data_IF_803080027888
#
_entry.id   IF_803080027888
#
_cell.length_a   1.000
_cell.length_b   1.000
_cell.length_c   1.000
_cell.angle_alpha   90.00
_cell.angle_beta   90.00
_cell.angle_gamma   90.00
#
_symmetry.space_group_name_H-M   'P 1'
#
loop_
_entity.id
_entity.type
_entity.pdbx_description
1 polymer ?
#
# COMPACT_ATOMS: atom_id res chain seq x y z
N UNK A 1 -42.72 6.46 -58.47
CA UNK A 1 -41.97 4.99 -57.54
C UNK A 1 -40.86 5.40 -57.20
N UNK A 2 -40.16 5.44 -55.61
CA UNK A 2 -39.37 6.09 -55.39
C UNK A 2 -38.51 4.89 -54.47
N UNK A 3 -37.14 5.05 -53.89
CA UNK A 3 -36.55 4.05 -53.18
C UNK A 3 -36.28 4.29 -51.77
N UNK A 4 -37.07 4.09 -50.81
CA UNK A 4 -37.09 5.10 -49.77
C UNK A 4 -36.48 3.75 -48.51
N UNK A 5 -35.79 2.60 -49.43
CA UNK A 5 -35.17 1.74 -48.46
C UNK A 5 -33.97 1.56 -48.08
N UNK A 6 -32.81 2.33 -48.67
CA UNK A 6 -31.37 2.39 -48.45
C UNK A 6 -30.88 3.25 -46.99
N UNK A 7 -31.65 4.22 -46.34
CA UNK A 7 -31.47 5.04 -45.53
C UNK A 7 -31.23 4.58 -44.04
N UNK A 8 -32.38 3.62 -43.86
CA UNK A 8 -32.40 2.73 -42.60
C UNK A 8 -31.08 1.62 -42.10
N UNK A 9 -30.68 1.48 -43.57
CA UNK A 9 -29.38 0.93 -43.04
C UNK A 9 -28.35 1.06 -42.62
N UNK A 10 -27.84 2.16 -43.03
CA UNK A 10 -26.51 2.78 -42.36
C UNK A 10 -26.79 3.38 -41.10
N UNK A 11 -27.98 3.47 -41.00
CA UNK A 11 -28.09 4.57 -39.04
C UNK A 11 -27.89 3.27 -38.00
N UNK A 12 -28.02 2.07 -38.14
CA UNK A 12 -28.04 0.66 -37.51
C UNK A 12 -26.10 0.38 -37.43
N UNK A 13 -25.71 0.74 -38.35
CA UNK A 13 -24.05 0.42 -38.29
C UNK A 13 -23.35 1.53 -37.44
N UNK A 14 -23.91 2.86 -37.39
CA UNK A 14 -22.77 4.06 -36.56
C UNK A 14 -22.98 3.70 -35.37
N UNK A 15 -24.55 2.95 -34.95
CA UNK A 15 -24.55 2.83 -33.72
C UNK A 15 -24.01 1.53 -32.59
N UNK A 16 -23.39 0.49 -33.20
CA UNK A 16 -22.59 -0.43 -32.79
C UNK A 16 -20.80 -0.19 -32.40
N UNK A 17 -20.36 0.97 -32.85
CA UNK A 17 -19.32 1.51 -32.92
C UNK A 17 -19.47 1.79 -31.88
N UNK A 18 -20.06 2.44 -30.61
CA UNK A 18 -19.97 3.51 -29.87
C UNK A 18 -19.72 2.23 -28.18
N UNK A 19 -19.83 0.49 -28.22
CA UNK A 19 -19.63 0.35 -27.40
C UNK A 19 -18.60 -0.81 -27.11
N UNK A 20 -17.37 -0.06 -27.55
CA UNK A 20 -15.51 -0.55 -27.19
C UNK A 20 -15.78 -0.48 -25.67
N UNK A 21 -15.55 -1.60 -25.02
CA UNK A 21 -15.26 -1.74 -23.84
C UNK A 21 -13.88 -1.01 -23.55
N UNK A 22 -13.91 0.41 -22.44
CA UNK A 22 -13.09 0.75 -22.41
C UNK A 22 -12.40 -0.24 -21.48
N UNK A 23 -11.15 -0.83 -22.10
CA UNK A 23 -10.13 -1.98 -21.55
C UNK A 23 -9.91 -1.10 -20.27
N UNK A 24 -10.07 -1.95 -19.39
CA UNK A 24 -9.72 -1.32 -18.22
C UNK A 24 -8.40 -2.20 -17.90
N UNK A 25 -7.28 -0.82 -17.93
CA UNK A 25 -5.77 -1.27 -18.17
C UNK A 25 -5.57 -1.86 -16.78
N UNK A 26 -5.15 -2.69 -16.90
CA UNK A 26 -4.66 -3.94 -15.64
C UNK A 26 -3.67 -3.15 -15.03
N UNK A 27 -4.34 -2.34 -14.11
CA UNK A 27 -2.71 -1.77 -13.17
C UNK A 27 -1.44 -2.90 -12.91
N UNK A 28 -0.05 -2.30 -13.67
CA UNK A 28 0.52 -3.44 -13.53
C UNK A 28 1.26 -3.50 -12.31
N UNK A 29 0.93 -3.75 -10.88
CA UNK A 29 1.54 -4.15 -9.84
C UNK A 29 2.92 -4.58 -9.60
N UNK A 30 3.96 -3.75 -9.09
CA UNK A 30 5.59 -4.24 -9.15
C UNK A 30 6.22 -3.95 -7.64
N UNK A 31 6.63 -5.44 -7.49
CA UNK A 31 6.92 -5.43 -6.47
C UNK A 31 8.63 -5.19 -6.31
N UNK A 32 8.80 -4.10 -5.37
CA UNK A 32 9.84 -3.32 -4.73
C UNK A 32 10.27 -4.31 -2.99
N UNK A 33 11.64 -4.48 -3.14
CA UNK A 33 12.53 -4.99 -2.52
C UNK A 33 13.31 -4.00 -1.45
N UNK A 34 13.24 -4.18 -0.25
CA UNK A 34 13.58 -3.17 0.39
C UNK A 34 14.74 -4.13 1.91
N UNK A 35 16.02 -4.50 0.88
CA UNK A 35 17.00 -5.24 1.77
C UNK A 35 17.15 -4.73 3.05
N UNK A 36 16.92 -3.86 3.22
CA UNK A 36 17.37 -2.83 4.43
C UNK A 36 15.97 -2.03 4.83
N UNK A 37 15.04 -2.60 5.71
CA UNK A 37 15.19 -3.22 6.84
C UNK A 37 14.39 -4.70 6.32
N UNK A 38 14.62 -5.24 5.00
CA UNK A 38 14.18 -6.67 4.81
C UNK A 38 12.71 -6.67 4.45
N UNK A 39 11.73 -6.19 3.75
CA UNK A 39 10.51 -6.43 3.41
C UNK A 39 10.88 -6.15 1.87
N UNK A 40 9.60 -6.96 1.32
CA UNK A 40 9.27 -6.32 0.08
C UNK A 40 7.78 -6.26 -0.27
N UNK A 41 7.15 -5.02 -1.08
CA UNK A 41 5.83 -4.58 -1.30
C UNK A 41 5.84 -4.62 -2.40
N UNK A 42 4.40 -4.47 -3.10
CA UNK A 42 4.08 -4.43 -4.99
C UNK A 42 3.00 -2.52 -4.50
N UNK A 43 3.77 -1.74 -5.51
CA UNK A 43 2.96 -0.65 -5.81
C UNK A 43 2.50 -0.65 -7.22
N UNK A 44 1.78 -0.51 -8.25
CA UNK A 44 1.28 0.37 -8.86
C UNK A 44 2.03 0.69 -10.18
N UNK A 45 2.87 1.99 -8.96
CA UNK A 45 3.96 2.40 -10.33
C UNK A 45 4.99 2.78 -9.06
N UNK A 46 6.34 3.19 -9.54
CA UNK A 46 7.41 3.79 -8.42
C UNK A 46 7.24 4.75 -7.74
N UNK A 47 7.29 4.14 -6.14
CA UNK A 47 6.84 5.81 -4.63
C UNK A 47 8.12 6.22 -4.64
N UNK A 48 7.92 7.48 -4.40
CA UNK A 48 8.43 8.48 -3.58
C UNK A 48 8.67 8.08 -2.28
N UNK A 49 10.39 8.39 -2.28
CA UNK A 49 10.85 8.07 -1.05
C UNK A 49 11.17 9.51 -0.18
N UNK A 50 10.73 9.62 0.77
CA UNK A 50 10.40 10.44 1.75
C UNK A 50 11.37 10.20 3.01
N UNK A 51 12.38 11.06 3.60
CA UNK A 51 13.30 11.02 5.23
C UNK A 51 12.34 11.63 5.60
N UNK A 52 11.97 11.59 6.81
CA UNK A 52 10.95 12.18 8.09
C UNK A 52 11.56 11.88 9.71
N UNK A 53 10.61 11.79 10.64
CA UNK A 53 10.89 12.26 11.45
C UNK A 53 9.50 11.20 12.70
N UNK A 54 9.48 10.33 13.20
CA UNK A 54 8.86 9.47 13.93
C UNK A 54 8.78 10.10 15.72
N UNK A 55 7.86 10.35 15.93
CA UNK A 55 7.68 11.00 17.67
C UNK A 55 6.96 10.13 18.49
N UNK A 56 8.07 9.09 19.27
CA UNK A 56 7.09 7.98 19.94
C UNK A 56 6.36 9.01 21.15
N UNK A 57 5.55 8.13 22.23
CA UNK A 57 4.32 8.74 22.91
C UNK A 57 5.65 8.89 23.85
N UNK A 58 6.90 8.53 23.95
CA UNK A 58 7.13 8.83 25.45
C UNK A 58 8.24 10.43 24.74
N UNK A 59 8.13 11.11 23.96
CA UNK A 59 8.70 11.87 22.91
C UNK A 59 9.78 12.03 22.58
N UNK A 60 10.23 10.79 22.20
CA UNK A 60 11.72 10.96 21.40
C UNK A 60 11.11 10.88 20.18
N UNK A 61 11.97 11.42 19.02
CA UNK A 61 12.88 11.60 18.12
C UNK A 61 13.31 10.71 17.37
N UNK A 62 12.49 10.01 16.56
CA UNK A 62 13.20 8.66 15.65
C UNK A 62 13.31 8.68 13.83
N UNK A 63 14.16 8.24 13.48
CA UNK A 63 14.32 8.36 11.96
C UNK A 63 13.12 7.96 11.67
N UNK A 64 12.59 8.47 10.23
CA UNK A 64 11.65 7.64 9.76
C UNK A 64 11.83 7.33 8.49
N UNK A 65 11.82 6.44 7.06
CA UNK A 65 11.76 6.68 5.77
C UNK A 65 10.45 6.16 5.32
N UNK A 66 9.88 7.01 4.27
CA UNK A 66 8.59 6.94 3.89
C UNK A 66 8.43 6.44 2.61
N UNK A 67 8.12 5.38 2.41
CA UNK A 67 8.03 5.07 0.59
C UNK A 67 6.54 5.60 0.44
N UNK A 68 6.35 6.40 -1.06
CA UNK A 68 4.55 7.12 -0.78
C UNK A 68 4.59 6.76 -2.43
N UNK A 69 3.15 6.38 -2.71
CA UNK A 69 2.75 6.64 -4.04
C UNK A 69 1.21 7.61 -3.75
N UNK A 70 1.05 8.38 -4.41
CA UNK A 70 0.05 9.02 -4.87
C UNK A 70 -0.61 9.01 -5.87
N UNK A 71 -1.63 8.22 -5.88
CA UNK A 71 -2.65 8.21 -7.40
C UNK A 71 -4.15 8.61 -6.89
N UNK A 72 -5.17 8.67 -8.16
CA UNK A 72 -5.95 9.40 -7.72
C UNK A 72 -7.12 8.76 -7.21
N UNK A 73 -7.33 9.04 -6.17
CA UNK A 73 -8.81 8.53 -5.15
C UNK A 73 -7.55 7.64 -4.28
N UNK A 74 -6.68 7.44 -3.80
CA UNK A 74 -5.75 6.36 -2.78
C UNK A 74 -4.57 6.90 -2.80
N UNK A 75 -3.82 6.96 -1.57
CA UNK A 75 -2.43 7.36 -0.95
C UNK A 75 -2.12 5.71 -0.36
N UNK A 76 -1.00 5.07 -0.88
CA UNK A 76 -0.35 4.18 -0.30
C UNK A 76 1.03 4.44 -0.04
N UNK A 77 1.30 3.67 1.29
CA UNK A 77 2.92 4.86 2.14
C UNK A 77 2.98 2.54 2.47
N UNK A 78 4.50 3.20 3.00
CA UNK A 78 5.12 2.18 3.98
C UNK A 78 6.08 3.09 4.62
N UNK A 79 5.67 3.02 5.93
CA UNK A 79 6.31 3.80 7.04
C UNK A 79 7.40 2.87 7.31
N UNK A 80 8.92 3.39 7.60
CA UNK A 80 9.90 2.61 8.82
C UNK A 80 10.25 3.37 9.37
N UNK A 81 10.32 3.05 10.84
CA UNK A 81 10.75 3.62 11.96
C UNK A 81 12.18 3.19 12.18
N UNK A 82 12.88 3.45 12.79
CA UNK A 82 14.16 2.92 12.90
C UNK A 82 14.40 3.04 14.80
N UNK A 83 14.68 2.13 14.86
CA UNK A 83 14.37 2.12 16.77
C UNK A 83 15.56 1.84 17.43
N UNK A 84 16.27 2.23 18.60
CA UNK A 84 17.32 2.55 18.95
C UNK A 84 17.36 0.82 19.75
N UNK A 85 18.97 0.16 20.16
CA UNK A 85 19.53 -1.24 20.37
C UNK A 85 18.61 -1.18 21.58
N UNK A 86 18.41 -0.33 22.36
CA UNK A 86 17.64 -0.40 24.23
C UNK A 86 16.27 -0.11 24.03
N UNK A 87 14.93 -0.90 23.58
CA UNK A 87 14.13 -0.67 22.98
C UNK A 87 12.90 -1.30 24.23
N UNK A 88 12.01 -0.52 24.24
CA UNK A 88 10.80 -1.24 24.79
C UNK A 88 10.07 -2.38 23.64
N UNK A 89 9.23 -3.77 24.32
CA UNK A 89 9.16 -4.77 23.84
C UNK A 89 8.11 -4.49 22.67
N UNK A 90 8.59 -4.84 21.52
CA UNK A 90 7.92 -4.77 20.28
C UNK A 90 6.36 -4.81 20.20
N UNK A 91 5.58 -5.61 21.19
CA UNK A 91 4.36 -5.66 21.32
C UNK A 91 3.66 -4.63 22.04
N UNK A 92 4.62 -3.74 22.14
CA UNK A 92 4.13 -2.12 23.16
C UNK A 92 4.30 -0.91 22.16
N UNK A 93 5.36 -1.70 21.19
CA UNK A 93 5.64 -0.40 19.94
C UNK A 93 3.96 -0.62 19.29
N UNK A 94 3.51 -2.28 18.24
CA UNK A 94 2.57 -2.32 18.02
C UNK A 94 1.63 -1.75 18.52
N UNK A 95 1.27 -2.00 20.28
CA UNK A 95 -0.18 -1.33 20.75
C UNK A 95 -0.31 0.35 20.56
N UNK A 96 1.05 0.59 20.34
CA UNK A 96 1.61 2.30 20.50
C UNK A 96 0.86 2.58 19.17
N UNK A 97 1.32 1.81 17.87
CA UNK A 97 0.91 2.39 16.61
C UNK A 97 -0.74 2.39 16.87
N UNK A 98 -0.91 0.86 16.70
CA UNK A 98 -2.96 0.96 17.08
C UNK A 98 -3.56 2.22 17.69
N UNK A 99 -2.98 2.17 18.88
CA UNK A 99 -3.33 3.64 19.37
C UNK A 99 -3.44 4.96 18.66
N UNK A 100 -2.33 4.95 18.05
CA UNK A 100 -2.41 6.16 16.71
C UNK A 100 -3.33 6.75 16.06
N UNK A 101 -3.76 5.51 15.29
CA UNK A 101 -4.55 4.91 14.18
C UNK A 101 -5.96 5.41 14.60
N UNK A 102 -5.85 4.77 16.15
CA UNK A 102 -7.43 5.18 16.67
C UNK A 102 -7.48 6.64 17.11
N UNK A 103 -6.46 7.36 16.69
CA UNK A 103 -6.83 9.01 17.00
C UNK A 103 -7.13 9.61 15.66
N UNK A 104 -6.72 8.89 14.55
CA UNK A 104 -6.46 9.45 13.01
C UNK A 104 -8.40 9.13 12.49
N UNK A 105 -8.62 8.58 13.16
CA UNK A 105 -10.33 8.16 12.83
C UNK A 105 -10.88 6.78 13.65
N UNK A 106 -11.73 6.49 13.13
CA UNK A 106 -12.92 4.89 14.11
C UNK A 106 -12.25 4.04 13.34
N UNK A 107 -11.52 3.16 14.28
CA UNK A 107 -11.11 1.78 14.12
C UNK A 107 -12.35 0.77 13.83
N UNK A 108 -12.81 0.25 12.98
CA UNK A 108 -14.12 -0.38 12.62
C UNK A 108 -13.82 -2.02 12.64
N UNK A 109 -12.39 -2.30 11.88
CA UNK A 109 -11.83 -3.58 12.09
C UNK A 109 -10.39 -3.31 12.85
N UNK A 110 -10.15 -4.33 13.74
CA UNK A 110 -8.31 -4.75 14.51
C UNK A 110 -8.34 -6.22 14.57
N UNK A 111 -7.59 -7.10 14.45
CA UNK A 111 -6.85 -8.28 14.19
C UNK A 111 -5.54 -8.24 14.08
N UNK A 112 -5.18 -9.72 14.91
CA UNK A 112 -3.79 -10.39 14.46
C UNK A 112 -3.70 -10.24 13.36
N UNK A 113 -2.48 -10.36 12.88
CA UNK A 113 -1.68 -10.51 11.92
C UNK A 113 -0.57 -11.45 11.56
N UNK A 114 0.04 -12.34 10.86
CA UNK A 114 1.37 -12.96 11.26
C UNK A 114 1.58 -13.08 9.26
N UNK A 115 3.02 -12.40 9.20
CA UNK A 115 3.63 -12.85 7.97
C UNK A 115 4.49 -13.52 7.82
N UNK A 116 5.42 -14.40 7.83
CA UNK A 116 5.82 -15.67 8.10
C UNK A 116 5.87 -15.70 9.65
N UNK A 117 7.00 -15.58 10.70
CA UNK A 117 6.71 -15.48 11.70
C UNK A 117 6.68 -14.34 12.81
N UNK A 118 6.43 -13.34 12.05
CA UNK A 118 6.22 -12.02 12.83
C UNK A 118 5.52 -11.72 13.10
N UNK A 119 4.86 -11.09 14.31
CA UNK A 119 3.74 -10.78 14.69
C UNK A 119 2.97 -9.17 14.51
N UNK A 120 1.93 -9.65 13.95
CA UNK A 120 1.62 -7.88 13.62
C UNK A 120 0.24 -7.51 14.17
N UNK A 121 -0.71 -6.30 13.34
CA UNK A 121 -1.91 -6.23 13.18
C UNK A 121 -2.38 -5.28 12.04
N UNK A 122 -3.39 -5.88 11.75
CA UNK A 122 -4.40 -5.13 10.78
C UNK A 122 -5.51 -4.69 11.05
N UNK A 123 -5.50 -2.77 10.80
CA UNK A 123 -6.43 -2.36 10.86
C UNK A 123 -7.56 -1.96 9.45
N UNK A 124 -8.88 -0.98 10.01
CA UNK A 124 -9.36 -0.54 9.04
C UNK A 124 -9.83 0.73 9.61
N UNK A 125 -10.04 2.02 8.97
CA UNK A 125 -9.96 2.96 9.79
C UNK A 125 -10.64 4.25 8.77
N UNK A 126 -11.76 4.12 9.73
CA UNK A 126 -12.71 5.46 8.89
C UNK A 126 -12.63 6.42 9.37
N UNK A 127 -11.50 7.67 8.45
CA UNK A 127 -11.23 8.87 8.55
C UNK A 127 -12.56 9.94 8.62
N UNK A 128 -12.48 10.82 9.98
CA UNK A 128 -13.51 11.72 9.86
C UNK A 128 -14.03 12.98 8.46
N UNK A 129 -13.15 12.74 7.67
CA UNK A 129 -12.95 12.93 5.94
C UNK A 129 -13.83 12.64 5.46
N UNK A 130 -14.27 11.41 5.61
CA UNK A 130 -14.75 10.53 5.14
C UNK A 130 -13.66 9.46 4.16
N UNK A 131 -12.81 9.26 4.66
CA UNK A 131 -11.90 8.21 3.82
C UNK A 131 -11.48 6.98 4.50
N UNK A 132 -10.83 6.49 3.80
CA UNK A 132 -10.60 4.66 4.24
C UNK A 132 -9.37 4.34 3.92
N UNK A 133 -8.79 3.64 5.61
CA UNK A 133 -7.50 2.94 5.59
C UNK A 133 -7.83 1.69 5.79
N UNK A 134 -6.83 0.70 4.80
CA UNK A 134 -6.42 -0.23 5.64
C UNK A 134 -4.79 -0.32 5.72
N UNK A 135 -4.66 -0.53 7.31
CA UNK A 135 -3.45 -0.63 8.22
C UNK A 135 -2.77 -2.13 8.30
N UNK A 136 -1.46 -2.32 7.92
CA UNK A 136 -0.86 -3.25 8.65
C UNK A 136 0.52 -2.58 9.31
N UNK A 137 0.58 -3.42 10.37
CA UNK A 137 1.41 -2.62 11.91
C UNK A 137 2.53 -4.03 11.90
N UNK A 138 4.14 -3.87 11.96
CA UNK A 138 4.61 -4.87 12.31
C UNK A 138 5.76 -4.67 13.05
N UNK A 139 6.39 -4.92 14.21
CA UNK A 139 7.69 -4.67 14.48
C UNK A 139 8.66 -5.75 14.00
N UNK A 140 9.46 -5.85 13.15
CA UNK A 140 10.54 -6.47 12.70
C UNK A 140 12.05 -5.95 12.70
N UNK A 141 12.92 -6.81 13.86
CA UNK A 141 14.19 -6.21 13.78
C UNK A 141 14.63 -4.63 13.94
N UNK A 142 14.08 -4.27 14.96
CA UNK A 142 14.39 -2.79 15.77
C UNK A 142 13.10 -1.78 14.49
N UNK A 143 12.38 -1.92 13.48
CA UNK A 143 11.69 -1.16 12.74
C UNK A 143 10.59 -1.61 12.89
N UNK A 144 9.83 -0.44 12.79
CA UNK A 144 8.37 -0.72 12.62
C UNK A 144 7.65 -0.12 11.63
N UNK A 145 7.35 -1.14 10.60
CA UNK A 145 7.47 -1.06 9.55
C UNK A 145 5.08 -1.20 9.65
N UNK A 146 4.83 0.12 8.70
CA UNK A 146 3.25 0.44 8.64
C UNK A 146 3.16 0.81 7.28
N UNK A 147 2.32 -0.06 6.60
CA UNK A 147 1.50 -0.01 5.59
C UNK A 147 0.02 0.63 5.76
N UNK A 148 -0.23 1.78 4.90
CA UNK A 148 -1.09 2.21 4.84
C UNK A 148 -1.12 2.25 3.54
N UNK A 149 -2.86 1.74 3.09
CA UNK A 149 -3.49 2.61 2.07
C UNK A 149 -4.69 3.07 2.12
N UNK A 150 -4.45 4.14 2.39
CA UNK A 150 -5.74 5.44 2.25
C UNK A 150 -6.29 5.67 1.24
N UNK A 151 -8.14 5.74 0.89
CA UNK A 151 -8.40 5.64 0.12
C UNK A 151 -9.60 6.98 0.82
N UNK A 152 -9.28 8.03 -0.57
CA UNK A 152 -9.85 9.29 -0.15
C UNK A 152 -11.44 9.18 -1.04
N UNK A 153 -12.52 10.00 -0.07
CA UNK A 153 -13.88 10.81 -0.49
C UNK A 153 -13.00 11.34 -2.48
N UNK A 154 -14.38 11.08 -3.04
CA UNK A 154 -15.66 10.72 -2.15
C UNK A 154 -16.69 9.63 -2.59
N UNK A 155 -15.60 8.66 -3.41
CA UNK A 155 -15.74 7.14 -2.98
C UNK A 155 -14.82 6.12 -2.71
N UNK A 156 -14.48 6.15 -1.52
CA UNK A 156 -13.27 5.12 -1.07
C UNK A 156 -13.75 3.92 -1.13
N UNK A 157 -14.52 3.10 -1.31
CA UNK A 157 -15.04 1.86 -1.28
C UNK A 157 -14.53 1.51 -3.02
N UNK A 158 -14.78 2.15 -3.84
CA UNK A 158 -14.29 2.03 -5.08
C UNK A 158 -12.76 1.61 -5.49
N UNK A 159 -11.91 2.14 -3.72
CA UNK A 159 -10.53 1.50 -4.02
C UNK A 159 -10.30 0.35 -3.00
N UNK A 160 -11.25 -0.28 -2.14
CA UNK A 160 -11.01 -0.91 -1.44
C UNK A 160 -10.06 -2.49 -2.42
N UNK A 161 -10.53 -2.92 -3.23
CA UNK A 161 -9.74 -4.07 -4.21
C UNK A 161 -8.13 -3.53 -3.93
N UNK A 162 -7.62 -2.39 -4.49
CA UNK A 162 -6.34 -1.87 -4.82
C UNK A 162 -5.75 -1.75 -3.25
N UNK A 163 -6.10 -1.41 -2.17
CA UNK A 163 -6.00 -1.50 -0.63
C UNK A 163 -5.87 -2.73 -0.22
N UNK A 164 -6.81 -3.40 -0.57
CA UNK A 164 -6.15 -4.93 0.20
C UNK A 164 -5.50 -5.48 -0.54
N UNK A 165 -5.12 -5.56 -1.45
CA UNK A 165 -3.61 -5.89 -2.92
C UNK A 165 -2.54 -5.84 -2.25
N UNK A 166 -2.37 -4.13 -2.08
CA UNK A 166 -1.49 -3.34 -0.89
C UNK A 166 -0.72 -4.03 -0.12
N UNK A 167 -2.15 -4.00 0.49
CA UNK A 167 -1.98 -4.77 2.40
C UNK A 167 -1.52 -6.27 2.44
N UNK A 168 -2.07 -7.12 1.31
CA UNK A 168 -1.78 -8.41 1.57
C UNK A 168 -0.59 -8.60 0.78
N UNK A 169 0.23 -7.07 -0.16
CA UNK A 169 1.64 -7.68 -0.87
C UNK A 169 2.86 -7.48 -0.31
N UNK A 170 2.34 -7.11 1.63
CA UNK A 170 3.73 -6.81 2.04
C UNK A 170 4.49 -8.84 2.06
N UNK A 171 5.54 -8.80 2.46
CA UNK A 171 6.91 -9.67 2.71
C UNK A 171 7.99 -9.75 3.69
N UNK A 172 8.19 -10.42 4.39
CA UNK A 172 9.25 -9.99 5.50
C UNK A 172 10.87 -11.01 4.48
N UNK A 173 11.75 -10.38 4.18
CA UNK A 173 12.67 -11.02 3.73
C UNK A 173 13.74 -11.78 5.10
N UNK A 174 14.07 -12.39 5.10
CA UNK A 174 14.99 -13.23 5.96
C UNK A 174 16.30 -13.21 5.77
N UNK A 175 17.01 -12.68 6.87
CA UNK A 175 18.73 -12.23 6.81
C UNK A 175 19.43 -13.39 5.57
N UNK A 176 18.61 -14.72 5.64
CA UNK A 176 19.27 -15.65 4.53
C UNK A 176 18.43 -16.23 3.45
N UNK A 177 17.30 -15.37 2.97
CA UNK A 177 16.15 -15.64 1.95
C UNK A 177 17.69 -14.55 1.13
N UNK A 178 18.15 -14.84 0.24
CA UNK A 178 19.09 -14.13 -1.11
C UNK A 178 17.98 -13.98 -1.54
N UNK A 179 17.63 -12.97 -2.60
CA UNK A 179 16.67 -12.77 -3.72
C UNK A 179 16.73 -13.01 -4.60
N UNK A 180 17.60 -14.09 -4.12
CA UNK A 180 17.10 -15.40 -5.48
C UNK A 180 15.75 -16.01 -5.91
N UNK A 181 14.71 -15.40 -5.08
CA UNK A 181 12.99 -15.55 -5.16
C UNK A 181 12.70 -14.64 -5.74
N UNK A 182 13.26 -13.77 -5.94
CA UNK A 182 12.63 -12.62 -6.20
C UNK A 182 12.70 -11.88 -7.53
N UNK A 183 13.42 -13.04 -8.56
CA UNK A 183 14.21 -12.35 -9.41
C UNK A 183 12.74 -11.48 -10.88
N UNK A 184 12.24 -10.86 -10.19
CA UNK A 184 11.49 -9.86 -10.94
C UNK A 184 10.61 -8.56 -10.47
N UNK A 185 12.07 -7.87 -9.45
CA UNK A 185 12.28 -7.32 -8.27
C UNK A 185 13.51 -6.14 -9.10
N UNK A 186 12.97 -5.26 -9.57
CA UNK A 186 13.97 -4.53 -10.37
C UNK A 186 12.93 -2.84 -10.12
N UNK A 187 12.76 -2.41 -9.10
CA UNK A 187 12.40 -1.15 -9.06
C UNK A 187 13.10 0.47 -9.22
N UNK A 188 13.64 1.22 -9.91
CA UNK A 188 14.26 2.29 -9.74
C UNK A 188 14.36 3.05 -8.06
N UNK A 189 15.09 2.90 -7.60
CA UNK A 189 15.13 3.07 -5.84
C UNK A 189 15.83 2.26 -5.45
N UNK A 190 16.30 1.23 -5.58
CA UNK A 190 16.72 0.29 -5.02
C UNK A 190 18.28 0.75 -4.97
N UNK A 191 18.98 1.04 -4.15
CA UNK A 191 20.56 1.16 -3.71
C UNK A 191 21.29 -0.13 -4.78
N UNK A 192 22.11 0.11 -5.62
CA UNK A 192 22.62 -1.22 -6.86
C UNK A 192 23.32 -2.09 -5.35
N UNK A 193 23.02 -3.38 -5.65
CA UNK A 193 24.47 -4.00 -5.35
C UNK A 193 25.39 -3.50 -6.05
N UNK A 194 26.50 -2.92 -5.66
CA UNK A 194 27.49 -2.89 -6.40
C UNK A 194 28.76 -4.13 -5.99
N UNK A 195 28.80 -5.01 -7.53
CA UNK A 195 30.02 -6.06 -7.35
C UNK A 195 30.99 -5.56 -6.67
#
# INVERSE_FOLDING_TARGET
MTPVRTARAAMLLILALAMAPAAAMAQDWKAYAYPNPGFAVQFPAPPDVEQDTFKTSTGATLPMTRYVLRQEGIVYSVEVVDYPTNLPDGLSVIAEAEKRFGTQGKVTVAIDARINREFGRELSVEGDDGSRSTVAIFFVSRHLVELVAKALPPNPLARSADANQFQQSLQFIGPNEGLGGLNHYGGPGAPGVGR
#
